data_IF_276147188811
#
_entry.id   IF_276147188811
#
_cell.length_a   1.000
_cell.length_b   1.000
_cell.length_c   1.000
_cell.angle_alpha   90.00
_cell.angle_beta   90.00
_cell.angle_gamma   90.00
#
_symmetry.space_group_name_H-M   'P 1'
#
loop_
_entity.id
_entity.type
_entity.pdbx_description
1 polymer ?
#
# COMPACT_ATOMS: atom_id res chain seq x y z
N UNK A 1 -26.08 -17.71 21.07
CA UNK A 1 -24.66 -17.56 21.28
C UNK A 1 -23.86 -18.43 20.85
N UNK A 2 -23.15 -17.98 19.75
CA UNK A 2 -21.84 -18.73 19.34
C UNK A 2 -20.40 -18.00 18.85
N UNK A 3 -19.48 -18.16 19.85
CA UNK A 3 -18.16 -17.47 19.74
C UNK A 3 -17.64 -19.04 20.17
N UNK A 4 -17.16 -20.01 18.72
CA UNK A 4 -16.43 -21.28 18.44
C UNK A 4 -15.60 -21.04 17.67
N UNK A 5 -14.26 -20.65 18.04
CA UNK A 5 -13.66 -20.47 16.83
C UNK A 5 -12.05 -18.93 17.07
N UNK A 6 -11.49 -18.84 17.62
CA UNK A 6 -10.51 -17.88 18.08
C UNK A 6 -10.38 -16.52 17.75
N UNK A 7 -10.11 -15.60 18.65
CA UNK A 7 -10.40 -14.36 18.99
C UNK A 7 -9.95 -13.12 18.47
N UNK A 8 -10.64 -12.76 17.72
CA UNK A 8 -10.31 -11.35 17.22
C UNK A 8 -11.62 -10.32 17.21
N UNK A 9 -11.73 -8.82 17.82
CA UNK A 9 -12.58 -7.77 18.44
C UNK A 9 -13.31 -6.91 17.47
N UNK A 10 -14.36 -6.82 17.26
CA UNK A 10 -15.12 -5.16 17.17
C UNK A 10 -16.24 -5.60 16.06
N UNK A 11 -17.10 -6.22 16.29
CA UNK A 11 -18.15 -6.71 15.31
C UNK A 11 -19.24 -5.32 15.32
N UNK A 12 -18.94 -4.86 13.97
CA UNK A 12 -19.78 -4.04 13.49
C UNK A 12 -20.74 -4.60 12.58
N UNK A 13 -21.85 -3.84 11.92
CA UNK A 13 -22.39 -5.30 11.32
C UNK A 13 -21.65 -5.43 10.17
N UNK A 14 -22.48 -6.63 9.40
CA UNK A 14 -21.49 -7.73 8.30
C UNK A 14 -20.56 -7.89 8.46
N UNK A 15 -19.42 -7.75 9.28
CA UNK A 15 -18.20 -8.56 9.41
C UNK A 15 -17.85 -10.27 9.12
N UNK A 16 -16.59 -10.40 8.36
CA UNK A 16 -16.73 -11.42 8.12
C UNK A 16 -15.35 -11.58 8.31
N UNK A 17 -14.86 -13.25 8.86
CA UNK A 17 -13.54 -13.60 9.71
C UNK A 17 -13.94 -15.07 9.22
N UNK A 18 -12.85 -15.61 8.29
CA UNK A 18 -12.74 -16.88 8.20
C UNK A 18 -10.87 -17.68 8.23
N UNK A 19 -10.31 -17.07 7.84
CA UNK A 19 -8.95 -17.48 8.75
C UNK A 19 -8.98 -18.10 10.33
N UNK A 20 -7.23 -17.78 10.08
CA UNK A 20 -6.98 -18.66 11.45
C UNK A 20 -6.41 -17.35 12.03
N UNK A 21 -6.74 -16.97 13.14
CA UNK A 21 -6.30 -15.33 14.19
C UNK A 21 -6.77 -14.03 13.18
N UNK A 22 -7.90 -14.38 12.60
CA UNK A 22 -7.92 -12.93 11.82
C UNK A 22 -8.61 -11.97 12.73
N UNK A 23 -8.60 -10.85 12.07
CA UNK A 23 -9.05 -9.45 13.29
C UNK A 23 -9.50 -8.34 11.91
N UNK A 24 -11.15 -8.39 12.12
CA UNK A 24 -11.81 -7.38 11.66
C UNK A 24 -12.55 -6.19 12.30
N UNK A 25 -12.59 -4.93 12.38
CA UNK A 25 -13.32 -3.57 12.46
C UNK A 25 -13.84 -2.75 11.25
N UNK A 26 -14.73 -2.62 11.45
CA UNK A 26 -15.89 -1.91 10.79
C UNK A 26 -16.98 -2.24 10.46
N UNK A 27 -17.62 -1.78 9.21
CA UNK A 27 -18.69 -1.89 8.51
C UNK A 27 -18.60 -2.78 7.03
N UNK A 28 -18.98 -3.78 6.62
CA UNK A 28 -18.90 -4.82 5.67
C UNK A 28 -17.44 -5.03 5.09
N UNK A 29 -16.92 -5.35 6.68
CA UNK A 29 -14.85 -5.57 6.96
C UNK A 29 -14.77 -7.19 6.72
N UNK A 30 -13.95 -7.51 6.03
CA UNK A 30 -13.37 -8.98 5.60
C UNK A 30 -12.27 -9.18 5.76
N UNK A 31 -12.01 -10.19 6.78
CA UNK A 31 -10.71 -10.15 7.43
C UNK A 31 -10.61 -12.30 7.03
N UNK A 32 -10.08 -12.74 5.83
CA UNK A 32 -10.14 -13.45 5.19
C UNK A 32 -8.97 -14.84 5.37
N UNK A 33 -8.18 -14.42 6.05
CA UNK A 33 -6.01 -14.86 5.23
C UNK A 33 -6.53 -15.18 7.27
N UNK A 34 -5.45 -16.66 7.13
CA UNK A 34 -4.40 -16.59 8.56
C UNK A 34 -4.03 -15.44 8.60
N UNK A 35 -4.22 -14.76 10.25
CA UNK A 35 -3.09 -13.70 10.72
C UNK A 35 -3.48 -12.58 10.02
N UNK A 36 -4.62 -12.78 9.45
CA UNK A 36 -4.97 -11.42 8.45
C UNK A 36 -5.79 -10.14 9.30
N UNK A 37 -5.54 -8.85 9.12
CA UNK A 37 -6.13 -7.24 9.92
C UNK A 37 -6.98 -6.78 8.65
N UNK A 38 -8.09 -6.62 8.92
CA UNK A 38 -8.92 -5.43 8.50
C UNK A 38 -9.41 -4.11 9.05
N UNK A 39 -9.06 -3.11 8.70
CA UNK A 39 -10.12 -2.32 9.65
C UNK A 39 -10.82 -0.99 8.67
N UNK A 40 -12.03 -0.40 8.73
CA UNK A 40 -12.67 0.68 7.69
C UNK A 40 -14.09 0.08 7.28
N UNK A 41 -14.43 0.50 6.56
CA UNK A 41 -15.87 0.68 5.96
C UNK A 41 -15.18 -0.44 4.64
N UNK A 42 -15.78 -1.12 4.38
CA UNK A 42 -15.70 -2.37 3.11
C UNK A 42 -14.46 -2.58 2.89
N UNK A 43 -13.36 -2.64 3.93
CA UNK A 43 -11.95 -3.12 3.40
C UNK A 43 -12.02 -4.64 3.81
N UNK A 44 -10.68 -5.31 2.72
CA UNK A 44 -11.04 -6.72 3.08
C UNK A 44 -9.54 -7.52 2.97
N UNK A 45 -9.11 -7.80 3.61
CA UNK A 45 -7.88 -8.72 3.57
C UNK A 45 -8.05 -10.13 3.59
N UNK A 46 -7.31 -10.43 2.49
CA UNK A 46 -8.31 -11.78 1.99
C UNK A 46 -7.11 -13.09 1.94
N UNK A 47 -5.77 -12.77 2.15
CA UNK A 47 -4.92 -13.59 1.79
C UNK A 47 -3.68 -13.90 3.42
N UNK A 48 -3.02 -14.88 3.34
CA UNK A 48 -2.22 -15.20 4.93
C UNK A 48 -1.46 -13.88 4.91
N UNK A 49 -1.24 -13.27 6.05
CA UNK A 49 -0.45 -12.04 7.01
C UNK A 49 -0.88 -11.17 6.17
N UNK A 50 -2.06 -10.56 6.08
CA UNK A 50 -2.61 -8.76 5.09
C UNK A 50 -2.61 -8.14 5.91
N UNK A 51 -2.40 -7.01 5.78
CA UNK A 51 -3.48 -5.65 6.64
C UNK A 51 -4.11 -4.84 5.50
N UNK A 52 -5.36 -5.07 6.00
CA UNK A 52 -5.92 -3.73 4.85
C UNK A 52 -6.45 -2.74 5.48
N UNK A 53 -6.26 -1.19 5.77
CA UNK A 53 -6.92 -0.35 6.94
C UNK A 53 -7.37 1.05 5.75
N UNK A 54 -8.67 1.11 6.40
CA UNK A 54 -9.03 2.47 5.82
C UNK A 54 -10.63 1.93 4.58
N UNK A 55 -11.27 2.78 4.69
CA UNK A 55 -12.48 2.87 3.64
C UNK A 55 -12.11 2.09 1.66
N UNK A 56 -12.66 1.12 1.74
CA UNK A 56 -12.51 0.21 0.37
C UNK A 56 -10.76 0.50 0.19
N UNK A 57 -10.32 -0.17 1.12
CA UNK A 57 -9.07 -0.57 1.61
C UNK A 57 -8.68 -2.40 0.75
N UNK A 58 -7.82 -2.56 -0.11
CA UNK A 58 -8.14 -4.28 -0.73
C UNK A 58 -6.70 -4.81 -0.54
N UNK A 59 -5.96 -5.50 0.39
CA UNK A 59 -4.98 -6.43 0.57
C UNK A 59 -5.29 -7.87 0.39
N UNK A 60 -5.09 -8.33 -0.78
CA UNK A 60 -5.30 -9.65 -1.81
C UNK A 60 -4.54 -10.30 -1.93
N UNK A 61 -3.20 -10.28 -1.67
CA UNK A 61 -2.05 -10.99 -2.04
C UNK A 61 -1.56 -11.31 -0.80
N UNK A 62 -0.43 -12.85 -0.24
CA UNK A 62 -0.07 -13.17 0.71
C UNK A 62 0.90 -11.88 1.19
N UNK A 63 1.45 -11.18 2.71
CA UNK A 63 2.12 -10.66 3.12
C UNK A 63 2.20 -8.85 2.46
N UNK A 64 0.93 -8.61 1.75
CA UNK A 64 -0.22 -7.39 1.46
C UNK A 64 0.18 -6.49 2.10
N UNK A 65 0.23 -5.25 1.97
CA UNK A 65 -0.47 -4.44 3.32
C UNK A 65 -1.17 -3.17 2.44
N UNK A 66 -2.26 -2.50 2.80
CA UNK A 66 -3.21 -1.65 1.73
C UNK A 66 -3.33 -0.96 3.00
N UNK A 67 -2.84 0.19 3.15
CA UNK A 67 -3.98 1.74 4.28
C UNK A 67 -3.76 2.39 3.13
N UNK A 68 -5.19 3.46 3.49
CA UNK A 68 -5.57 4.44 3.49
C UNK A 68 -7.24 4.47 2.48
N UNK A 69 -7.57 4.72 2.01
CA UNK A 69 -9.15 5.07 1.04
C UNK A 69 -8.84 4.55 -0.58
N UNK A 70 -9.61 3.72 -0.77
CA UNK A 70 -9.61 2.94 -1.85
C UNK A 70 -8.51 2.80 -2.54
N UNK A 71 -7.50 1.73 -2.07
CA UNK A 71 -6.67 1.72 -2.43
C UNK A 71 -6.10 -0.16 -2.88
N UNK A 72 -5.45 -0.32 -3.31
CA UNK A 72 -5.38 -2.32 -3.56
C UNK A 72 -3.83 -2.60 -4.27
N UNK A 73 -3.45 -3.51 -2.86
CA UNK A 73 -2.36 -4.44 -2.55
C UNK A 73 -2.59 -6.04 -3.07
N UNK A 74 -2.15 -5.66 -4.62
CA UNK A 74 -2.77 -6.93 -5.45
C UNK A 74 -1.85 -8.04 -5.38
N UNK A 75 -0.66 -8.03 -5.01
CA UNK A 75 0.77 -8.68 -5.58
C UNK A 75 1.24 -9.16 -4.10
N UNK A 76 2.23 -10.44 -4.64
CA UNK A 76 2.98 -10.88 -2.79
C UNK A 76 3.88 -9.82 -2.54
N UNK A 77 3.88 -9.69 -1.22
CA UNK A 77 4.72 -8.49 -0.40
C UNK A 77 4.66 -7.13 -0.79
N UNK A 78 3.24 -6.84 -1.86
CA UNK A 78 3.06 -5.35 -2.36
C UNK A 78 2.48 -4.69 -1.03
N UNK A 79 2.54 -3.25 -1.12
CA UNK A 79 2.48 -2.69 -0.05
C UNK A 79 1.67 -1.30 -0.66
N UNK A 80 0.74 -0.34 -0.43
CA UNK A 80 -0.10 0.67 -0.73
C UNK A 80 -0.21 1.29 0.12
N UNK A 81 0.14 2.80 0.46
CA UNK A 81 -0.50 4.00 0.99
C UNK A 81 -0.79 5.24 0.49
N UNK A 82 -2.03 5.91 0.77
CA UNK A 82 -2.43 6.80 0.52
C UNK A 82 -4.10 6.93 -0.15
N UNK A 83 -4.20 7.29 -0.89
CA UNK A 83 -6.26 7.20 -1.51
C UNK A 83 -5.87 7.44 -2.88
N UNK A 84 -6.79 6.34 -3.45
CA UNK A 84 -7.89 6.80 -4.73
C UNK A 84 -8.62 7.84 -4.94
N UNK A 85 -9.65 7.85 -5.99
CA UNK A 85 -10.94 8.63 -5.82
C UNK A 85 -11.89 7.65 -6.12
N UNK A 86 -12.58 7.26 -4.85
CA UNK A 86 -14.01 5.80 -4.67
C UNK A 86 -14.95 6.89 -5.79
N UNK A 87 -15.14 7.60 -5.35
CA UNK A 87 -16.48 7.82 -6.17
C UNK A 87 -16.45 8.38 -7.82
N UNK A 88 -15.01 8.21 -8.54
CA UNK A 88 -14.22 7.74 -9.70
C UNK A 88 -14.49 6.58 -10.05
N UNK A 89 -14.30 5.52 -8.94
CA UNK A 89 -13.61 4.44 -9.87
C UNK A 89 -12.31 4.30 -9.82
N UNK A 90 -11.27 4.97 -8.97
CA UNK A 90 -10.32 4.96 -9.62
C UNK A 90 -9.22 4.26 -8.09
N UNK A 91 -8.62 3.07 -8.33
CA UNK A 91 -8.01 3.09 -6.94
C UNK A 91 -6.52 3.59 -7.07
N UNK A 92 -5.84 3.56 -6.35
CA UNK A 92 -4.17 3.35 -6.36
C UNK A 92 -3.82 2.26 -6.06
N UNK A 93 -3.33 1.30 -6.98
CA UNK A 93 -3.25 -0.58 -7.29
C UNK A 93 -2.01 -0.50 -7.39
N UNK A 94 -0.79 -1.48 -6.58
CA UNK A 94 -0.10 -2.10 -6.68
C UNK A 94 0.25 -2.92 -7.19
N UNK A 95 0.72 -3.31 -7.94
CA UNK A 95 0.99 -4.96 -9.26
C UNK A 95 1.93 -5.42 -9.22
N UNK A 96 3.10 -4.63 -8.55
CA UNK A 96 4.39 -5.03 -8.37
C UNK A 96 4.87 -5.94 -7.15
N UNK A 97 5.33 -7.00 -7.30
CA UNK A 97 6.24 -7.48 -6.19
C UNK A 97 6.52 -7.25 -5.39
N UNK A 98 7.13 -7.36 -4.30
CA UNK A 98 7.97 -6.71 -3.47
C UNK A 98 8.69 -4.83 -3.20
N UNK A 99 7.16 -4.74 -2.93
CA UNK A 99 7.19 -3.16 -3.63
C UNK A 99 6.24 -2.30 -2.51
N UNK A 100 6.46 -0.77 -2.49
CA UNK A 100 6.02 0.11 -1.88
C UNK A 100 5.71 1.34 -3.10
N UNK A 101 3.81 1.54 -2.99
CA UNK A 101 3.36 2.59 -3.71
C UNK A 101 2.61 3.16 -2.70
N UNK A 102 3.17 4.75 -3.13
CA UNK A 102 2.74 5.72 -1.99
C UNK A 102 2.18 6.92 -3.07
N UNK A 103 0.54 7.50 -3.08
CA UNK A 103 -0.15 8.24 -3.75
C UNK A 103 -1.27 8.89 -3.46
N UNK A 104 -1.52 10.14 -3.33
CA UNK A 104 -2.82 10.59 -3.30
C UNK A 104 -3.70 11.24 -4.60
N UNK A 105 -4.71 10.96 -4.19
CA UNK A 105 -6.25 11.46 -5.21
C UNK A 105 -5.81 11.10 -6.57
N UNK A 106 -5.17 9.92 -6.87
CA UNK A 106 -4.76 9.50 -8.76
C UNK A 106 -4.59 7.82 -7.97
N UNK A 107 -4.85 6.93 -9.61
CA UNK A 107 -4.31 6.30 -9.93
C UNK A 107 -3.11 5.29 -10.29
N UNK A 108 -2.06 6.44 -10.10
CA UNK A 108 -0.41 6.28 -10.70
C UNK A 108 0.42 7.01 -8.91
N UNK A 109 1.17 6.55 -8.85
CA UNK A 109 1.66 6.58 -7.73
C UNK A 109 2.92 7.93 -7.85
N UNK A 110 2.88 8.47 -6.85
CA UNK A 110 3.89 9.88 -6.60
C UNK A 110 5.15 9.12 -6.26
N UNK A 111 5.39 8.03 -5.48
CA UNK A 111 6.30 7.66 -4.95
C UNK A 111 6.24 5.85 -4.92
N UNK A 112 7.01 5.44 -5.54
CA UNK A 112 7.64 3.95 -5.85
C UNK A 112 8.70 3.79 -5.34
N UNK A 113 9.01 2.43 -4.51
CA UNK A 113 9.97 1.91 -4.43
C UNK A 113 9.72 0.04 -4.41
N UNK A 114 10.77 -0.09 -5.48
CA UNK A 114 10.81 -2.03 -6.07
C UNK A 114 11.70 -2.51 -5.40
N UNK A 115 11.63 -3.89 -4.67
CA UNK A 115 13.27 -5.02 -5.14
C UNK A 115 14.50 -4.29 -6.05
N UNK A 116 15.47 -4.60 -5.80
CA UNK A 116 16.52 -4.90 -6.92
C UNK A 116 16.13 -5.97 -7.50
N UNK A 117 16.78 -5.76 -9.22
CA UNK A 117 16.20 -6.24 -9.96
C UNK A 117 17.24 -7.54 -10.30
N UNK A 118 18.08 -7.47 -9.42
CA UNK A 118 18.98 -8.96 -9.63
C UNK A 118 19.62 -8.72 -7.65
N UNK A 119 18.93 -10.29 -7.26
CA UNK A 119 19.79 -10.22 -5.82
C UNK A 119 20.81 -11.37 -6.06
N UNK A 120 21.85 -10.88 -4.96
CA UNK A 120 22.92 -11.73 -5.28
C UNK A 120 22.60 -12.33 -3.73
N UNK A 121 23.63 -13.27 -3.52
CA UNK A 121 23.11 -14.61 -2.30
C UNK A 121 23.11 -14.40 -0.81
N UNK A 122 23.96 -13.01 -0.88
CA UNK A 122 23.90 -12.06 0.22
C UNK A 122 23.07 -10.78 1.00
N UNK A 123 22.46 -10.87 0.02
CA UNK A 123 21.02 -9.83 0.01
C UNK A 123 21.32 -8.33 0.22
N UNK A 124 22.75 -7.94 -0.80
CA UNK A 124 23.75 -6.78 -0.50
C UNK A 124 22.72 -5.63 -1.77
N UNK A 125 22.10 -6.35 -2.70
CA UNK A 125 21.67 -5.51 -3.98
C UNK A 125 20.45 -4.64 -3.20
N UNK A 126 20.17 -3.20 -3.41
CA UNK A 126 19.46 -2.52 -3.08
C UNK A 126 18.06 -2.04 -4.27
N UNK A 127 17.61 -1.50 -3.86
CA UNK A 127 15.96 -1.31 -4.93
C UNK A 127 16.21 -0.16 -5.86
N UNK A 128 15.43 0.52 -6.42
CA UNK A 128 14.69 1.62 -7.06
C UNK A 128 13.90 2.35 -6.44
N UNK A 129 13.93 3.41 -6.53
CA UNK A 129 12.85 4.68 -5.96
C UNK A 129 12.51 5.36 -7.83
N UNK A 130 11.28 5.25 -7.77
CA UNK A 130 10.21 6.34 -9.05
C UNK A 130 9.69 7.25 -8.33
N UNK A 131 9.86 8.14 -8.87
CA UNK A 131 9.14 9.70 -8.54
C UNK A 131 8.18 9.78 -9.47
N UNK A 132 7.39 10.58 -9.85
CA UNK A 132 5.55 10.51 -10.93
C UNK A 132 5.67 9.04 -11.03
N UNK A 133 4.60 8.78 -11.92
CA UNK A 133 3.90 7.81 -12.35
C UNK A 133 5.29 6.51 -12.87
N UNK A 134 5.84 6.30 -12.29
CA UNK A 134 7.02 5.39 -12.60
C UNK A 134 7.17 4.12 -11.55
N UNK A 135 6.88 2.62 -12.66
CA UNK A 135 6.34 1.83 -11.54
C UNK A 135 7.29 0.71 -12.15
N UNK A 136 8.51 0.78 -12.78
CA UNK A 136 9.89 -0.03 -13.47
C UNK A 136 11.22 1.13 -13.51
N UNK A 137 11.62 1.44 -12.34
CA UNK A 137 12.52 3.02 -12.45
C UNK A 137 13.83 2.14 -13.36
N UNK A 138 14.68 2.99 -13.92
CA UNK A 138 15.53 3.04 -15.09
C UNK A 138 16.63 3.12 -14.08
N UNK A 139 16.98 3.87 -13.17
CA UNK A 139 17.80 4.22 -12.34
C UNK A 139 17.85 4.08 -11.10
N UNK A 140 18.64 4.49 -10.28
CA UNK A 140 18.25 4.36 -8.30
C UNK A 140 17.44 5.39 -8.10
N UNK A 141 16.97 6.68 -8.49
CA UNK A 141 16.33 7.87 -8.56
C UNK A 141 15.62 7.63 -10.08
N UNK A 142 14.74 7.55 -10.29
CA UNK A 142 13.93 7.31 -11.79
C UNK A 142 13.06 8.86 -11.13
N UNK A 143 13.55 9.96 -11.73
CA UNK A 143 11.96 11.27 -11.44
C UNK A 143 11.54 11.45 -13.16
N UNK A 144 10.28 11.55 -13.49
CA UNK A 144 9.50 11.58 -14.02
C UNK A 144 8.05 12.98 -14.04
N UNK A 145 8.41 13.62 -14.97
CA UNK A 145 7.51 14.86 -14.66
C UNK A 145 5.90 14.14 -14.98
N UNK A 146 4.89 14.21 -14.88
CA UNK A 146 3.64 14.42 -15.44
C UNK A 146 3.66 15.19 -17.22
N UNK A 147 2.46 14.72 -17.94
CA UNK A 147 2.63 16.44 -19.02
C UNK A 147 2.40 17.52 -18.92
N UNK A 148 3.24 18.34 -19.34
CA UNK A 148 3.32 19.88 -19.26
C UNK A 148 3.92 20.49 -17.91
N UNK A 149 4.27 19.43 -17.03
CA UNK A 149 5.80 19.71 -15.69
C UNK A 149 6.40 19.44 -16.04
N UNK A 150 7.69 19.40 -15.30
CA UNK A 150 9.23 19.60 -15.39
C UNK A 150 9.71 18.88 -14.86
N UNK A 151 10.22 17.50 -14.77
CA UNK A 151 11.08 16.92 -14.08
C UNK A 151 12.04 17.59 -13.40
N UNK A 152 11.80 18.60 -12.01
CA UNK A 152 13.06 19.04 -11.65
C UNK A 152 12.96 18.29 -10.22
N UNK A 153 14.63 18.40 -9.64
CA UNK A 153 14.91 18.25 -7.91
C UNK A 153 15.36 19.67 -7.96
N UNK A 154 14.41 20.37 -6.63
CA UNK A 154 14.29 21.60 -6.20
C UNK A 154 15.81 21.71 -4.72
N UNK A 155 16.48 21.81 -4.93
CA UNK A 155 17.34 21.65 -3.41
C UNK A 155 17.22 23.56 -3.13
N UNK A 156 16.40 23.31 -1.96
CA UNK A 156 16.86 24.59 -1.14
C UNK A 156 17.97 24.39 -0.63
N UNK A 157 18.90 26.16 -0.53
CA UNK A 157 20.12 26.32 -0.19
C UNK A 157 19.71 26.49 1.42
N UNK A 158 20.36 26.04 2.83
CA UNK A 158 20.32 27.14 3.38
C UNK A 158 21.36 28.49 3.49
N UNK A 159 19.97 29.35 3.77
CA UNK A 159 20.50 30.50 4.12
C UNK A 159 21.25 30.81 5.83
N UNK A 160 22.65 30.98 5.12
CA UNK A 160 23.62 31.40 6.27
C UNK A 160 23.38 32.94 6.48
N UNK A 161 22.54 33.27 7.64
CA UNK A 161 22.54 35.02 8.49
C UNK A 161 23.19 34.75 9.17
N UNK A 162 24.85 35.07 8.57
CA UNK A 162 25.95 34.99 9.91
C UNK A 162 27.61 35.92 9.18
N UNK A 163 27.23 36.67 8.53
CA UNK A 163 28.70 37.49 8.13
C UNK A 163 28.55 38.91 9.18
N UNK A 164 29.76 38.81 9.88
CA UNK A 164 30.17 39.40 11.25
C UNK A 164 31.51 39.10 11.49
#
# INVERSE_FOLDING_TARGET
>A
MALTGLKSQVNYSNTTLSGSYPSAIGINTKALGNYSFAAGASSEATASYTTALGFYSFATYSKAIAIGSAVKSNVYKSIVIGSGSYDHGKYLENNVMESLMIGFNSKFPTLFVVQPEEQDLNYTKTGKIGIGNVTSPLAKLHLRADEGEEAAVFIQPFSWIGGG
#
